data_IF_900305670530
#
_entry.id   IF_900305670530
#
_cell.length_a   1.000
_cell.length_b   1.000
_cell.length_c   1.000
_cell.angle_alpha   90.00
_cell.angle_beta   90.00
_cell.angle_gamma   90.00
#
_symmetry.space_group_name_H-M   'P 1'
#
loop_
_entity.id
_entity.type
_entity.pdbx_description
1 polymer ?
#
# COMPACT_ATOMS: atom_id res chain seq x y z
N UNK A 1 -8.70 -1.54 -4.98
CA UNK A 1 -9.76 -1.83 -4.69
C UNK A 1 -9.89 -2.81 -4.48
N UNK A 2 -9.82 -3.98 -4.84
CA UNK A 2 -10.54 -5.32 -5.07
C UNK A 2 -9.86 -5.50 -3.80
N UNK A 3 -8.89 -5.38 -3.04
CA UNK A 3 -8.98 -6.23 -1.72
C UNK A 3 -9.02 -5.33 -0.14
N UNK A 4 -9.81 -4.37 -0.63
CA UNK A 4 -10.82 -3.47 0.26
C UNK A 4 -11.84 -3.98 0.86
N UNK A 5 -12.61 -4.47 2.13
CA UNK A 5 -13.44 -5.10 2.41
C UNK A 5 -14.66 -4.10 1.96
N UNK A 6 -15.77 -4.34 2.63
CA UNK A 6 -17.16 -3.89 2.54
C UNK A 6 -16.97 -2.87 3.77
N UNK A 7 -17.69 -1.27 3.36
CA UNK A 7 -17.39 -0.61 4.64
C UNK A 7 -16.00 -0.12 5.03
N UNK A 8 -15.48 -0.88 4.71
CA UNK A 8 -13.33 -0.18 3.81
C UNK A 8 -13.22 1.29 3.14
N UNK A 9 -12.32 1.93 3.83
CA UNK A 9 -11.88 2.74 2.76
C UNK A 9 -10.84 2.92 1.96
N UNK A 10 -10.37 3.16 0.84
CA UNK A 10 -9.71 3.37 -0.01
C UNK A 10 -9.07 4.85 -0.22
N UNK A 11 -7.67 5.52 0.29
CA UNK A 11 -7.31 6.23 -0.12
C UNK A 11 -6.00 6.19 -0.38
N UNK A 12 -6.80 7.17 -2.23
CA UNK A 12 -5.85 8.07 -3.12
C UNK A 12 -5.66 9.09 -3.28
N UNK A 13 -4.13 9.06 -3.42
CA UNK A 13 -3.26 10.71 -2.93
C UNK A 13 -1.85 10.75 -3.84
N UNK A 14 -1.69 12.20 -4.40
CA UNK A 14 -0.54 12.30 -5.37
C UNK A 14 0.05 13.66 -4.43
N UNK A 15 1.28 14.21 -4.96
CA UNK A 15 1.73 15.23 -5.07
C UNK A 15 2.47 15.58 -6.05
N UNK A 16 0.87 15.42 -7.35
CA UNK A 16 0.76 16.31 -8.10
C UNK A 16 -0.52 17.26 -8.49
N UNK A 17 -0.89 18.44 -8.98
CA UNK A 17 -1.80 18.93 -9.49
C UNK A 17 -2.61 19.10 -10.53
N UNK A 18 -1.82 17.97 -11.65
CA UNK A 18 -2.28 17.82 -12.64
C UNK A 18 -3.93 17.02 -12.39
N UNK A 19 -4.74 17.23 -13.39
CA UNK A 19 -6.10 16.56 -13.43
C UNK A 19 -5.55 15.18 -14.30
N UNK A 20 -4.89 15.28 -15.20
CA UNK A 20 -4.66 13.70 -15.43
C UNK A 20 -4.33 12.56 -14.80
N UNK A 21 -3.21 13.23 -13.59
CA UNK A 21 -2.81 11.97 -12.10
C UNK A 21 -3.90 12.05 -11.25
N UNK A 22 -4.63 12.82 -11.08
CA UNK A 22 -5.96 12.97 -10.03
C UNK A 22 -7.24 12.60 -10.50
N UNK A 23 -7.99 13.80 -10.87
CA UNK A 23 -9.63 13.46 -10.97
C UNK A 23 -10.06 12.40 -12.41
N UNK A 24 -9.15 12.73 -13.17
CA UNK A 24 -9.14 11.50 -14.37
C UNK A 24 -8.97 9.96 -13.59
N UNK A 25 -7.70 9.68 -12.43
CA UNK A 25 -7.40 8.33 -12.25
C UNK A 25 -8.92 8.11 -11.11
N UNK A 26 -8.87 9.10 -10.59
CA UNK A 26 -10.44 9.23 -9.95
C UNK A 26 -11.82 8.26 -10.69
N UNK A 27 -12.14 9.34 -11.30
CA UNK A 27 -13.46 9.06 -12.14
C UNK A 27 -13.11 7.58 -13.56
N UNK A 28 -11.74 7.19 -13.44
CA UNK A 28 -11.52 5.90 -14.03
C UNK A 28 -11.80 4.84 -13.36
N UNK A 29 -11.30 5.13 -11.55
CA UNK A 29 -11.52 4.43 -10.47
C UNK A 29 -12.60 4.23 -10.33
N UNK A 30 -13.78 5.06 -10.24
CA UNK A 30 -14.84 5.04 -9.94
C UNK A 30 -15.74 4.10 -10.78
N UNK A 31 -15.68 4.50 -12.24
CA UNK A 31 -16.10 3.36 -13.76
C UNK A 31 -15.82 2.26 -13.54
N UNK A 32 -14.85 1.54 -13.15
CA UNK A 32 -13.73 0.33 -12.96
C UNK A 32 -14.55 -0.18 -11.95
N UNK A 33 -15.11 0.49 -10.86
CA UNK A 33 -15.48 -0.10 -10.02
C UNK A 33 -17.00 -0.42 -10.11
N UNK A 34 -17.66 -0.10 -11.02
CA UNK A 34 -18.89 -0.40 -11.04
C UNK A 34 -20.25 -0.12 -10.22
N UNK A 35 -19.87 0.94 -9.19
CA UNK A 35 -20.96 1.40 -8.23
C UNK A 35 -20.67 0.32 -7.00
N UNK A 36 -19.60 -0.07 -6.72
CA UNK A 36 -18.70 -0.88 -5.93
C UNK A 36 -18.77 0.12 -4.94
N UNK A 37 -17.93 1.00 -4.54
CA UNK A 37 -17.26 1.97 -4.57
C UNK A 37 -18.19 3.51 -4.64
N UNK A 38 -17.99 4.39 -3.56
CA UNK A 38 -18.28 5.63 -3.80
C UNK A 38 -16.94 6.63 -3.09
N UNK A 39 -17.68 7.80 -3.57
CA UNK A 39 -16.38 9.01 -3.25
C UNK A 39 -17.12 9.43 -1.44
N UNK A 40 -16.21 9.66 -0.31
CA UNK A 40 -16.76 10.39 0.67
C UNK A 40 -15.55 12.04 0.74
N UNK A 41 -16.68 12.76 1.60
CA UNK A 41 -16.01 13.82 1.81
C UNK A 41 -15.89 13.49 3.40
N UNK A 42 -14.01 13.90 2.91
CA UNK A 42 -13.28 14.04 4.20
C UNK A 42 -12.80 15.46 5.19
N UNK A 43 -13.11 16.23 4.27
CA UNK A 43 -12.92 17.74 5.36
C UNK A 43 -13.61 18.03 6.40
N UNK A 44 -14.36 17.24 6.82
CA UNK A 44 -15.13 16.85 8.58
C UNK A 44 -14.04 16.02 9.52
N UNK A 45 -13.12 15.36 9.06
CA UNK A 45 -12.28 14.95 9.63
C UNK A 45 -10.67 15.44 9.56
N UNK A 46 -10.38 16.54 8.84
CA UNK A 46 -9.76 17.41 9.17
C UNK A 46 -9.80 18.79 8.84
N UNK A 47 -10.38 19.25 10.02
CA UNK A 47 -11.17 20.69 9.79
C UNK A 47 -10.52 22.04 10.04
N UNK A 48 -8.82 21.24 9.99
CA UNK A 48 -7.82 22.59 10.15
C UNK A 48 -7.20 22.44 9.00
N UNK A 49 -7.74 21.88 7.95
CA UNK A 49 -7.04 21.78 6.63
C UNK A 49 -8.00 22.46 5.31
N UNK A 50 -7.25 23.42 4.50
CA UNK A 50 -8.02 24.18 3.52
C UNK A 50 -7.15 23.26 2.52
N UNK A 51 -8.90 23.15 1.90
CA UNK A 51 -8.70 22.31 0.21
C UNK A 51 -9.81 22.99 -0.42
N UNK A 52 -9.21 23.04 -1.69
CA UNK A 52 -10.13 22.95 -2.88
C UNK A 52 -11.19 22.21 -3.07
N UNK A 53 -12.59 21.79 -3.79
CA UNK A 53 -12.62 21.10 -4.57
C UNK A 53 -12.14 20.41 -5.98
N UNK A 54 -12.40 19.03 -6.21
CA UNK A 54 -11.97 18.59 -7.28
C UNK A 54 -12.65 19.44 -8.52
N UNK A 55 -11.80 19.32 -9.51
CA UNK A 55 -12.01 19.51 -10.94
C UNK A 55 -12.93 18.33 -11.86
N UNK A 56 -14.10 19.18 -12.15
CA UNK A 56 -15.18 18.13 -13.11
C UNK A 56 -15.29 18.64 -14.45
N UNK A 57 -14.09 19.54 -14.87
CA UNK A 57 -13.50 19.81 -16.26
C UNK A 57 -12.13 20.06 -16.08
N UNK A 58 -11.37 19.94 -17.21
CA UNK A 58 -9.81 19.96 -17.35
C UNK A 58 -9.42 19.15 -19.13
N UNK A 59 -8.38 20.39 -19.22
CA UNK A 59 -7.71 19.86 -21.17
C UNK A 59 -6.60 18.55 -20.65
N UNK A 60 -5.78 18.67 -21.81
CA UNK A 60 -4.75 17.24 -21.61
C UNK A 60 -4.16 17.98 -22.67
N UNK A 61 -2.60 18.71 -22.08
CA UNK A 61 -1.75 19.52 -23.61
C UNK A 61 -0.73 17.75 -23.42
N UNK A 62 -0.73 18.39 -24.72
CA UNK A 62 0.43 17.77 -25.52
C UNK A 62 2.24 17.72 -25.19
N UNK A 63 2.91 16.62 -25.08
CA UNK A 63 4.01 16.76 -24.65
C UNK A 63 5.14 17.45 -25.08
N UNK A 64 4.86 18.34 -26.13
CA UNK A 64 5.80 19.19 -26.66
C UNK A 64 5.28 20.49 -26.61
N UNK A 65 4.07 20.77 -25.84
CA UNK A 65 3.12 22.41 -25.45
C UNK A 65 2.60 23.16 -26.71
N UNK A 66 2.52 22.25 -27.53
CA UNK A 66 2.04 22.82 -29.20
C UNK A 66 0.45 22.61 -28.76
N UNK A 67 -0.10 21.42 -28.42
CA UNK A 67 -1.27 21.39 -28.68
C UNK A 67 -2.07 21.44 -27.29
N UNK A 68 -3.70 21.64 -27.05
CA UNK A 68 -4.23 21.37 -25.43
C UNK A 68 -5.66 21.00 -26.28
N UNK A 69 -5.57 19.70 -25.54
CA UNK A 69 -7.17 19.02 -26.22
C UNK A 69 -7.92 18.85 -25.49
N UNK A 70 -9.55 19.24 -25.37
CA UNK A 70 -10.34 18.94 -24.55
C UNK A 70 -11.28 17.95 -24.75
N UNK A 71 -11.04 16.91 -25.87
CA UNK A 71 -11.89 15.86 -26.04
C UNK A 71 -10.88 14.62 -25.98
N UNK A 72 -11.03 13.78 -26.05
CA UNK A 72 -10.19 12.28 -26.88
C UNK A 72 -10.64 12.43 -28.39
N UNK A 73 -11.54 12.98 -28.69
CA UNK A 73 -12.13 13.18 -30.14
C UNK A 73 -11.11 14.12 -31.30
N UNK A 74 -10.60 14.82 -30.49
CA UNK A 74 -9.72 16.37 -30.74
C UNK A 74 -8.00 15.50 -30.96
N UNK A 75 -7.97 14.72 -29.99
CA UNK A 75 -6.81 13.66 -30.26
C UNK A 75 -6.81 12.59 -31.21
N UNK A 76 -7.95 12.28 -31.74
CA UNK A 76 -7.95 11.06 -32.58
C UNK A 76 -7.64 11.73 -34.37
N UNK A 77 -8.24 13.16 -34.25
CA UNK A 77 -8.83 14.05 -35.01
C UNK A 77 -6.87 15.11 -35.80
N UNK A 78 -6.31 15.06 -34.59
CA UNK A 78 -4.89 15.62 -34.50
C UNK A 78 -4.32 14.59 -34.86
N UNK A 79 -4.47 13.01 -34.44
CA UNK A 79 -3.84 12.20 -35.10
C UNK A 79 -3.96 11.71 -36.67
N UNK A 80 -5.41 11.80 -36.96
CA UNK A 80 -5.90 11.68 -38.55
C UNK A 80 -5.16 12.97 -39.59
N UNK A 81 -4.89 14.04 -39.19
CA UNK A 81 -4.75 15.28 -39.96
C UNK A 81 -3.48 15.25 -39.74
N UNK A 82 -2.25 14.67 -39.24
CA UNK A 82 -0.59 14.59 -38.93
C UNK A 82 -0.11 13.28 -39.46
N UNK A 83 -0.90 12.83 -40.80
CA UNK A 83 -0.20 12.07 -42.00
C UNK A 83 0.75 12.27 -42.28
N UNK A 84 2.10 12.01 -42.41
CA UNK A 84 3.52 12.12 -43.09
C UNK A 84 3.49 12.65 -44.02
N UNK A 85 3.37 13.71 -44.38
CA UNK A 85 3.68 14.64 -46.07
C UNK A 85 4.93 14.17 -46.36
N UNK A 86 4.87 14.01 -47.76
CA UNK A 86 6.52 13.38 -48.35
C UNK A 86 7.27 14.21 -49.14
N UNK A 87 7.21 15.67 -48.11
CA UNK A 87 8.48 16.50 -48.83
C UNK A 87 9.31 16.09 -47.77
N UNK A 88 10.17 16.02 -48.87
CA UNK A 88 11.83 16.57 -48.54
C UNK A 88 11.94 17.32 -48.35
N UNK A 89 12.45 17.84 -47.35
CA UNK A 89 13.85 18.93 -46.97
C UNK A 89 14.75 18.41 -45.96
N UNK A 90 15.65 18.12 -46.92
CA UNK A 90 17.30 17.70 -45.97
C UNK A 90 17.70 18.86 -45.58
N UNK A 91 17.33 19.35 -43.92
CA UNK A 91 18.89 19.20 -43.21
C UNK A 91 18.82 19.38 -41.91
N UNK A 92 17.27 19.42 -41.74
CA UNK A 92 17.48 19.49 -40.12
C UNK A 92 15.77 18.62 -39.58
N UNK A 93 15.86 17.84 -38.50
CA UNK A 93 15.13 17.05 -37.45
C UNK A 93 15.18 15.91 -38.38
N UNK A 94 16.11 15.04 -37.63
CA UNK A 94 16.32 13.76 -37.67
C UNK A 94 15.75 13.62 -35.88
N UNK A 95 14.59 13.49 -35.80
CA UNK A 95 13.34 12.89 -34.61
C UNK A 95 12.18 13.51 -35.27
N UNK A 96 11.54 12.74 -35.73
CA UNK A 96 9.99 12.17 -34.35
C UNK A 96 9.37 11.50 -34.78
N UNK A 97 10.27 9.92 -35.11
CA UNK A 97 9.48 8.25 -34.81
C UNK A 97 9.41 8.02 -33.95
N UNK A 98 8.28 8.76 -33.74
CA UNK A 98 7.29 8.20 -32.28
C UNK A 98 7.64 7.81 -31.09
N UNK A 99 9.10 8.79 -30.61
CA UNK A 99 9.30 8.67 -29.34
C UNK A 99 7.78 8.58 -28.43
N UNK A 100 7.19 7.74 -28.28
CA UNK A 100 6.12 7.32 -27.18
C UNK A 100 6.16 7.52 -26.15
N UNK A 101 6.15 8.88 -25.78
CA UNK A 101 5.42 9.70 -24.80
C UNK A 101 3.90 9.21 -24.77
N UNK A 102 3.43 8.71 -24.09
CA UNK A 102 2.23 7.71 -24.10
C UNK A 102 1.18 8.54 -24.69
N UNK A 103 0.72 8.09 -25.99
CA UNK A 103 -0.41 8.61 -26.80
C UNK A 103 -1.81 8.78 -25.99
N UNK A 104 -2.13 9.99 -25.57
CA UNK A 104 -3.37 10.32 -24.37
C UNK A 104 -4.53 9.20 -24.75
N UNK A 105 -4.89 8.39 -23.61
CA UNK A 105 -6.28 7.50 -23.58
C UNK A 105 -7.60 7.99 -23.20
N UNK A 106 -8.52 7.83 -23.48
CA UNK A 106 -10.09 8.15 -23.20
C UNK A 106 -9.88 8.69 -22.03
N UNK A 107 -9.53 7.84 -21.42
CA UNK A 107 -9.58 7.90 -19.67
C UNK A 107 -8.82 9.18 -19.02
N UNK A 108 -8.01 9.86 -19.49
CA UNK A 108 -6.88 11.43 -19.45
C UNK A 108 -8.16 12.00 -19.74
N UNK A 109 -9.32 12.16 -19.99
CA UNK A 109 -9.92 13.10 -20.23
C UNK A 109 -11.29 13.29 -19.35
N UNK A 110 -12.06 13.97 -18.98
CA UNK A 110 -13.33 14.15 -18.01
C UNK A 110 -14.48 13.00 -19.12
N UNK A 111 -14.65 12.22 -18.61
CA UNK A 111 -16.41 11.64 -18.91
C UNK A 111 -17.59 12.07 -19.23
N UNK A 112 -18.59 11.89 -20.18
CA UNK A 112 -19.38 12.38 -20.70
C UNK A 112 -20.10 12.83 -19.35
N UNK A 113 -20.80 13.96 -19.14
CA UNK A 113 -21.36 14.60 -18.35
C UNK A 113 -22.25 14.35 -17.40
N UNK A 114 -23.63 12.99 -18.25
CA UNK A 114 -24.33 12.44 -17.00
C UNK A 114 -23.33 11.55 -16.60
N UNK A 115 -21.84 10.86 -16.82
CA UNK A 115 -21.46 10.05 -15.99
C UNK A 115 -20.54 10.92 -14.50
N UNK A 116 -20.10 12.11 -15.27
CA UNK A 116 -19.55 13.09 -14.05
C UNK A 116 -20.05 13.82 -13.22
N UNK A 117 -21.82 13.91 -13.15
CA UNK A 117 -22.51 14.21 -12.66
C UNK A 117 -22.71 13.33 -10.63
N UNK A 118 -22.66 11.68 -11.78
CA UNK A 118 -23.03 10.87 -10.46
C UNK A 118 -21.72 10.59 -9.69
N UNK A 119 -20.38 10.90 -9.91
CA UNK A 119 -19.09 11.11 -9.58
C UNK A 119 -18.89 11.68 -8.63
N UNK A 120 -19.58 12.79 -7.86
CA UNK A 120 -19.46 13.62 -6.77
C UNK A 120 -17.62 14.05 -7.18
N UNK A 121 -17.04 14.46 -8.24
CA UNK A 121 -15.50 14.24 -7.74
C UNK A 121 -15.08 15.85 -7.13
N UNK A 122 -16.42 16.73 -6.93
CA UNK A 122 -16.05 17.65 -5.93
C UNK A 122 -15.83 17.15 -4.32
N UNK A 123 -15.95 16.29 -3.94
CA UNK A 123 -15.41 15.71 -2.70
C UNK A 123 -14.35 15.23 -2.72
N UNK A 124 -13.09 15.18 -3.51
CA UNK A 124 -11.83 15.25 -4.00
C UNK A 124 -11.14 16.55 -3.42
N UNK A 125 -10.50 16.29 -2.94
CA UNK A 125 -9.45 17.66 -1.88
C UNK A 125 -7.93 17.82 -2.76
N UNK A 126 -8.55 19.27 -3.60
CA UNK A 126 -6.87 19.80 -3.90
C UNK A 126 -6.28 20.68 -3.15
N UNK A 127 -5.29 20.78 -2.46
CA UNK A 127 -4.41 20.99 -1.48
C UNK A 127 -3.43 22.07 -2.22
N UNK A 128 -3.76 22.94 -2.16
CA UNK A 128 -2.79 24.06 -3.26
C UNK A 128 -2.13 24.76 -2.18
N UNK A 129 -0.64 25.15 -2.66
CA UNK A 129 0.66 25.67 -2.19
C UNK A 129 0.53 26.74 -0.95
N UNK A 130 -0.32 27.93 -1.95
CA UNK A 130 -0.82 28.89 -1.54
C UNK A 130 -1.75 29.47 -0.44
N UNK A 131 -2.68 28.35 -0.04
CA UNK A 131 -3.73 28.30 1.13
C UNK A 131 -3.07 28.11 1.89
N UNK A 132 -1.84 27.44 2.40
CA UNK A 132 -1.57 27.18 3.86
C UNK A 132 0.11 27.02 3.86
N UNK A 133 0.27 27.30 2.98
CA UNK A 133 2.32 27.55 2.89
C UNK A 133 3.07 26.16 2.62
N UNK A 134 2.17 25.06 2.03
CA UNK A 134 2.70 23.89 1.66
C UNK A 134 2.58 23.20 0.53
N UNK A 135 3.31 21.59 0.52
CA UNK A 135 2.97 21.42 -0.99
C UNK A 135 1.96 21.30 -1.41
N UNK A 136 2.36 21.14 -3.18
CA UNK A 136 0.53 20.79 -3.69
C UNK A 136 0.51 19.13 -3.52
N UNK A 137 -0.51 18.73 -3.06
CA UNK A 137 -1.57 17.32 -3.04
C UNK A 137 -2.66 17.23 -3.08
N UNK A 138 -3.33 16.13 -3.75
CA UNK A 138 -4.32 15.35 -4.21
C UNK A 138 -4.98 14.26 -3.13
N UNK A 139 -6.17 14.80 -2.60
CA UNK A 139 -6.71 13.38 -2.37
C UNK A 139 -8.29 13.06 -2.35
N UNK A 140 -7.99 11.96 -2.68
CA UNK A 140 -9.68 11.28 -2.70
C UNK A 140 -9.68 10.09 -1.85
N UNK A 141 -11.20 9.91 -1.11
CA UNK A 141 -11.79 8.56 -0.33
C UNK A 141 -12.13 8.29 -1.24
N UNK A 142 -12.37 7.00 -1.14
CA UNK A 142 -13.33 6.08 -1.60
C UNK A 142 -13.62 4.85 -0.55
N UNK A 143 -15.13 5.01 -0.37
CA UNK A 143 -15.74 3.68 0.51
C UNK A 143 -16.12 2.74 -0.26
N UNK A 144 -15.89 1.35 0.25
CA UNK A 144 -16.35 0.11 -0.89
C UNK A 144 -17.91 -0.06 0.08
N UNK A 145 -18.88 0.03 -0.75
CA UNK A 145 -20.20 -0.05 -0.57
C UNK A 145 -20.47 -1.92 -0.35
N UNK A 146 -19.44 -2.70 -1.15
CA UNK A 146 -19.66 -4.49 -1.53
C UNK A 146 -18.17 -4.14 -2.02
N UNK A 147 -17.90 -5.49 -1.43
CA UNK A 147 -16.59 -6.37 -1.95
C UNK A 147 -16.64 -6.35 -3.68
N UNK A 148 -15.51 -6.32 -4.59
CA UNK A 148 -15.46 -6.42 -5.67
C UNK A 148 -15.39 -8.08 -6.15
N UNK A 149 -16.31 -8.42 -6.68
CA UNK A 149 -16.16 -10.20 -6.62
C UNK A 149 -14.76 -10.18 -7.47
N UNK A 150 -13.83 -11.48 -6.89
CA UNK A 150 -12.68 -11.91 -7.34
C UNK A 150 -12.53 -11.96 -8.46
N UNK A 151 -11.43 -11.57 -9.32
CA UNK A 151 -11.16 -11.78 -10.66
C UNK A 151 -11.28 -13.41 -10.53
N UNK A 152 -11.92 -14.34 -11.99
CA UNK A 152 -11.81 -15.55 -12.22
C UNK A 152 -10.56 -16.25 -11.63
N UNK A 153 -9.20 -15.91 -12.25
CA UNK A 153 -8.04 -15.83 -12.32
C UNK A 153 -7.21 -16.22 -10.52
N UNK A 154 -7.82 -15.23 -10.14
CA UNK A 154 -7.56 -15.38 -8.29
C UNK A 154 -8.20 -16.29 -7.89
N UNK A 155 -9.05 -17.53 -8.27
CA UNK A 155 -9.10 -18.97 -8.14
C UNK A 155 -8.17 -19.56 -7.75
N UNK A 156 -6.68 -18.98 -7.03
CA UNK A 156 -5.81 -19.74 -7.17
C UNK A 156 -6.45 -21.24 -6.09
N UNK A 157 -6.04 -21.84 -6.82
CA UNK A 157 -6.24 -23.51 -6.18
C UNK A 157 -5.55 -23.36 -4.92
N UNK A 158 -6.27 -23.32 -3.60
CA UNK A 158 -5.46 -24.52 -2.62
C UNK A 158 -4.03 -25.83 -3.21
N UNK A 159 -3.29 -25.17 -3.68
CA UNK A 159 -1.96 -25.95 -4.00
C UNK A 159 -1.82 -26.27 -2.72
N UNK A 160 -2.22 -27.40 -2.40
CA UNK A 160 -1.64 -28.51 -1.33
C UNK A 160 -0.17 -28.62 -2.12
N UNK A 161 1.08 -28.75 -1.06
CA UNK A 161 2.09 -28.91 -1.24
C UNK A 161 2.50 -29.67 -2.40
N UNK A 162 3.11 -29.47 -3.82
CA UNK A 162 3.98 -29.57 -4.57
C UNK A 162 5.48 -28.67 -4.54
N UNK A 163 6.49 -28.82 -4.05
CA UNK A 163 7.59 -28.29 -4.23
C UNK A 163 8.00 -28.44 -5.59
N UNK A 164 7.76 -27.38 -6.84
CA UNK A 164 8.45 -27.52 -8.24
C UNK A 164 10.19 -27.43 -8.12
N UNK A 165 10.61 -28.34 -7.68
CA UNK A 165 12.09 -28.64 -8.03
C UNK A 165 12.60 -27.56 -9.24
N UNK A 166 12.37 -26.50 -9.40
CA UNK A 166 13.38 -26.15 -10.69
C UNK A 166 15.07 -25.88 -10.21
N UNK A 167 15.80 -26.76 -10.78
CA UNK A 167 17.51 -26.93 -11.09
C UNK A 167 18.30 -25.83 -11.26
N UNK A 168 17.63 -24.38 -10.61
CA UNK A 168 18.58 -22.87 -10.68
C UNK A 168 18.38 -22.33 -9.19
N UNK A 169 19.37 -23.33 -8.49
CA UNK A 169 19.46 -23.43 -6.85
C UNK A 169 20.32 -22.12 -6.72
N UNK A 170 19.45 -20.85 -6.18
CA UNK A 170 20.34 -19.96 -5.50
C UNK A 170 19.15 -19.06 -4.77
N UNK A 171 18.88 -19.15 -3.15
CA UNK A 171 18.18 -18.66 -2.54
C UNK A 171 16.40 -17.95 -2.52
N UNK A 172 15.75 -19.01 -2.42
CA UNK A 172 14.65 -18.20 -1.67
C UNK A 172 13.88 -18.74 -0.63
N UNK A 173 14.06 -17.63 0.05
CA UNK A 173 14.42 -17.85 1.75
C UNK A 173 13.06 -18.69 2.44
N UNK A 174 13.44 -19.41 3.28
CA UNK A 174 12.02 -20.05 3.66
C UNK A 174 10.75 -19.24 3.98
N UNK A 175 9.54 -19.55 4.34
CA UNK A 175 8.57 -18.83 3.94
C UNK A 175 8.56 -18.68 6.18
N UNK A 176 8.02 -17.16 6.39
CA UNK A 176 7.61 -16.90 7.78
C UNK A 176 6.64 -18.02 8.37
N UNK A 177 6.67 -18.24 9.69
CA UNK A 177 6.08 -19.07 10.96
C UNK A 177 5.59 -18.88 11.47
N UNK A 178 4.99 -18.98 12.55
CA UNK A 178 4.68 -19.08 13.84
C UNK A 178 5.50 -19.93 14.57
N UNK A 179 6.16 -19.72 15.80
CA UNK A 179 7.66 -20.99 16.53
C UNK A 179 6.50 -22.32 16.65
N UNK A 180 7.59 -23.10 16.44
CA UNK A 180 7.28 -24.61 17.23
C UNK A 180 7.07 -24.16 18.45
N UNK A 181 6.34 -25.82 19.07
CA UNK A 181 6.29 -25.38 20.70
C UNK A 181 7.61 -25.72 20.91
N UNK A 182 8.68 -26.51 20.79
CA UNK A 182 9.78 -26.49 21.16
C UNK A 182 10.54 -24.88 20.71
N UNK A 183 10.33 -24.26 19.98
CA UNK A 183 11.04 -22.59 19.62
C UNK A 183 10.26 -21.89 20.96
N UNK A 184 9.19 -21.72 21.19
CA UNK A 184 8.17 -21.47 22.04
C UNK A 184 9.02 -21.23 23.62
N UNK A 185 9.46 -22.34 23.97
CA UNK A 185 10.11 -22.71 24.89
C UNK A 185 11.50 -21.87 25.51
N UNK A 186 12.21 -22.34 23.77
CA UNK A 186 13.42 -22.36 23.95
C UNK A 186 13.36 -20.63 23.92
N UNK A 187 12.82 -19.44 23.18
CA UNK A 187 12.88 -18.71 22.87
C UNK A 187 12.23 -17.80 24.41
N UNK A 188 11.14 -18.38 25.16
CA UNK A 188 10.79 -18.13 26.57
C UNK A 188 11.65 -17.83 28.05
N UNK A 189 12.50 -19.40 27.44
CA UNK A 189 13.37 -19.71 28.73
C UNK A 189 14.80 -18.60 28.60
N UNK A 190 15.30 -18.22 26.96
CA UNK A 190 16.40 -17.12 26.54
C UNK A 190 16.27 -16.39 27.24
N UNK A 191 14.93 -15.34 27.34
CA UNK A 191 15.12 -14.58 27.35
C UNK A 191 14.53 -13.94 29.01
N UNK A 192 13.87 -15.21 29.55
CA UNK A 192 13.17 -15.12 30.91
C UNK A 192 11.57 -14.05 30.18
N UNK A 193 11.38 -14.50 29.34
CA UNK A 193 9.77 -14.07 29.35
C UNK A 193 9.01 -14.26 30.29
N UNK A 194 7.63 -13.41 30.56
CA UNK A 194 6.50 -13.77 31.82
C UNK A 194 6.27 -14.66 30.83
N UNK A 195 4.96 -16.11 31.54
CA UNK A 195 4.28 -16.95 31.16
C UNK A 195 3.03 -15.91 30.16
N UNK A 196 2.73 -15.07 30.52
CA UNK A 196 0.96 -14.23 30.02
C UNK A 196 1.89 -13.76 28.40
N UNK A 197 3.19 -13.55 28.45
CA UNK A 197 3.88 -13.06 27.25
C UNK A 197 3.72 -13.95 25.60
N UNK A 198 2.83 -13.47 24.83
CA UNK A 198 2.17 -13.95 23.61
C UNK A 198 3.11 -14.60 22.40
N UNK A 199 3.25 -15.70 22.80
CA UNK A 199 4.63 -16.70 22.34
C UNK A 199 3.60 -16.98 20.87
N UNK A 200 2.93 -17.22 20.59
CA UNK A 200 1.91 -17.54 19.73
C UNK A 200 2.13 -16.35 18.83
N UNK A 201 2.16 -15.11 18.73
CA UNK A 201 2.34 -14.04 17.89
C UNK A 201 3.77 -13.96 17.38
N UNK A 202 4.87 -14.74 17.77
CA UNK A 202 6.06 -14.71 17.70
C UNK A 202 6.43 -15.61 16.19
N UNK A 203 6.93 -14.89 15.04
CA UNK A 203 7.33 -15.27 13.24
C UNK A 203 8.88 -15.51 13.48
N UNK A 204 9.19 -16.84 12.91
CA UNK A 204 10.70 -16.93 12.36
C UNK A 204 10.85 -17.60 10.95
N UNK A 205 11.68 -18.08 10.14
CA UNK A 205 12.04 -18.44 8.70
C UNK A 205 12.13 -20.20 8.99
N UNK A 206 12.85 -20.35 9.56
CA UNK A 206 13.26 -21.62 9.90
C UNK A 206 14.63 -21.47 11.22
N UNK A 207 14.67 -22.64 11.68
CA UNK A 207 15.90 -22.95 12.88
C UNK A 207 17.07 -23.01 12.79
N UNK A 208 17.70 -23.03 11.19
CA UNK A 208 18.78 -23.54 10.55
C UNK A 208 19.72 -22.21 9.91
N UNK A 209 18.87 -21.03 10.71
CA UNK A 209 19.39 -19.78 10.05
C UNK A 209 20.85 -19.15 10.64
N UNK A 210 21.36 -18.80 9.92
CA UNK A 210 22.88 -18.03 10.27
C UNK A 210 22.73 -17.03 11.41
N UNK A 211 21.56 -16.65 11.41
CA UNK A 211 21.55 -15.46 13.16
C UNK A 211 19.98 -15.79 12.62
N UNK A 212 19.82 -15.97 13.92
CA UNK A 212 18.05 -16.08 13.99
C UNK A 212 17.44 -14.79 14.51
N UNK A 213 16.22 -14.69 13.69
CA UNK A 213 15.64 -13.20 13.94
C UNK A 213 14.08 -14.02 14.01
N UNK A 214 13.52 -13.00 15.17
CA UNK A 214 12.15 -13.14 15.66
C UNK A 214 11.00 -12.02 15.51
N UNK A 215 10.21 -12.09 14.83
CA UNK A 215 9.67 -10.77 14.58
C UNK A 215 8.16 -11.14 15.61
N UNK A 216 7.54 -10.40 16.13
CA UNK A 216 6.41 -10.10 16.87
C UNK A 216 5.26 -9.64 15.83
N UNK A 217 4.13 -10.14 15.70
CA UNK A 217 3.16 -9.74 14.45
C UNK A 217 1.63 -9.46 15.19
N UNK A 218 0.73 -8.85 15.02
CA UNK A 218 -0.78 -8.90 15.38
C UNK A 218 -1.52 -9.99 14.97
N UNK A 219 -2.60 -10.25 15.24
CA UNK A 219 -3.50 -11.26 14.80
C UNK A 219 -3.67 -10.79 12.94
N UNK A 220 -4.07 -9.83 12.58
CA UNK A 220 -4.40 -9.88 11.05
C UNK A 220 -3.20 -10.10 10.45
N UNK A 221 -1.71 -9.84 10.90
CA UNK A 221 -0.68 -10.37 10.21
C UNK A 221 -0.24 -11.92 10.06
N UNK A 222 -0.63 -12.20 11.77
CA UNK A 222 -0.79 -14.04 11.52
C UNK A 222 -1.96 -14.73 10.29
N UNK A 223 -3.18 -14.01 10.16
CA UNK A 223 -4.28 -14.52 9.37
C UNK A 223 -3.87 -14.26 8.10
N UNK A 224 -2.86 -13.27 7.46
CA UNK A 224 -2.21 -13.44 6.46
C UNK A 224 -1.27 -14.40 6.35
N UNK A 225 -0.56 -14.73 6.94
CA UNK A 225 0.15 -15.66 6.67
C UNK A 225 0.17 -16.76 5.65
N UNK A 226 -1.06 -17.87 5.84
CA UNK A 226 -1.15 -18.44 4.72
C UNK A 226 -1.45 -18.01 3.26
N UNK A 227 -1.30 -16.72 2.83
CA UNK A 227 -0.95 -16.27 1.87
C UNK A 227 0.05 -15.54 1.41
N UNK A 228 0.99 -15.52 2.30
CA UNK A 228 2.40 -14.54 2.49
C UNK A 228 3.49 -15.73 1.47
N UNK A 229 3.87 -15.47 0.61
CA UNK A 229 5.03 -16.23 -0.11
C UNK A 229 6.33 -15.98 0.86
N UNK A 230 7.56 -16.68 0.34
CA UNK A 230 8.86 -16.67 0.59
C UNK A 230 9.19 -15.26 0.69
N UNK A 231 8.91 -14.01 -0.44
CA UNK A 231 9.09 -13.14 -1.04
C UNK A 231 9.09 -11.85 -0.13
N UNK A 232 8.24 -12.00 1.42
CA UNK A 232 7.97 -11.56 2.38
C UNK A 232 9.32 -11.30 3.18
N UNK A 233 9.73 -9.94 3.01
CA UNK A 233 11.07 -10.01 4.02
C UNK A 233 10.78 -9.63 5.02
N UNK A 234 9.62 -8.85 5.29
CA UNK A 234 9.49 -9.03 7.21
C UNK A 234 7.90 -8.98 7.51
N UNK A 235 7.62 -9.28 8.89
CA UNK A 235 6.20 -9.39 9.46
C UNK A 235 6.15 -8.90 10.70
N UNK A 236 5.69 -7.79 10.58
CA UNK A 236 5.60 -7.51 12.17
C UNK A 236 7.04 -6.60 12.53
N UNK A 237 7.45 -6.36 13.87
CA UNK A 237 8.10 -6.06 14.57
C UNK A 237 9.42 -6.94 14.63
N UNK A 238 10.62 -6.76 14.20
CA UNK A 238 11.68 -7.94 14.91
C UNK A 238 12.08 -7.34 16.07
N UNK A 239 11.67 -8.42 16.63
CA UNK A 239 11.78 -7.85 18.39
C UNK A 239 13.05 -8.74 18.83
N UNK A 240 13.39 -10.04 19.01
CA UNK A 240 14.57 -10.61 19.01
C UNK A 240 15.80 -10.86 17.83
N UNK A 241 16.65 -11.48 18.18
CA UNK A 241 17.87 -11.90 17.03
C UNK A 241 18.99 -12.79 18.47
N UNK A 242 19.79 -13.63 17.33
CA UNK A 242 20.79 -14.51 18.10
C UNK A 242 21.99 -13.45 17.53
N UNK A 243 22.61 -13.37 19.25
CA UNK A 243 24.35 -12.55 18.90
C UNK A 243 24.87 -13.37 19.12
N UNK A 244 24.40 -14.97 18.68
CA UNK A 244 25.89 -15.56 18.00
C UNK A 244 25.01 -16.75 17.32
N UNK A 245 26.01 -17.10 16.45
CA UNK A 245 25.78 -17.44 14.57
C UNK A 245 25.39 -19.14 15.44
N UNK A 246 24.38 -19.30 14.49
CA UNK A 246 23.38 -20.52 14.54
C UNK A 246 22.87 -20.88 15.39
N UNK A 247 22.76 -20.47 16.41
CA UNK A 247 22.01 -20.18 17.80
C UNK A 247 20.66 -19.90 17.64
N UNK A 248 19.73 -20.45 18.80
CA UNK A 248 18.16 -20.25 18.87
C UNK A 248 17.82 -19.88 20.33
N UNK A 249 19.42 -19.99 20.92
CA UNK A 249 18.55 -19.91 22.75
C UNK A 249 19.49 -18.63 22.92
N UNK A 250 20.60 -18.30 22.26
CA UNK A 250 21.47 -17.13 22.56
C UNK A 250 20.65 -15.43 22.12
N UNK A 251 19.69 -15.08 22.62
CA UNK A 251 19.00 -14.49 22.07
C UNK A 251 19.47 -12.98 22.93
N UNK A 252 18.81 -11.55 22.19
CA UNK A 252 19.16 -10.47 22.97
C UNK A 252 17.53 -9.40 22.03
N UNK A 253 16.86 -8.87 23.08
CA UNK A 253 16.26 -8.43 22.52
C UNK A 253 16.66 -7.15 21.07
N UNK A 254 15.85 -6.97 20.49
CA UNK A 254 15.98 -6.45 19.33
C UNK A 254 16.15 -4.27 19.61
N UNK A 255 17.02 -3.77 19.26
CA UNK A 255 16.99 -2.39 20.44
C UNK A 255 16.00 -1.31 19.97
N UNK A 256 15.72 -1.11 18.29
CA UNK A 256 14.65 -0.48 18.01
C UNK A 256 12.65 -0.91 17.76
N UNK A 257 13.31 -1.96 18.46
CA UNK A 257 11.43 -2.29 18.75
C UNK A 257 11.26 -2.73 20.23
N UNK A 258 12.43 -3.25 21.15
CA UNK A 258 11.82 -3.39 22.22
C UNK A 258 11.60 -2.60 23.21
N UNK A 259 11.07 -1.27 22.77
CA UNK A 259 9.90 -0.19 23.23
C UNK A 259 8.64 -0.63 23.01
N UNK A 260 8.21 -1.20 21.96
CA UNK A 260 6.70 -1.69 21.77
C UNK A 260 6.72 -3.07 22.33
N UNK A 261 7.33 -3.44 23.11
CA UNK A 261 7.35 -4.89 23.80
C UNK A 261 6.99 -4.66 25.35
N UNK A 262 7.42 -3.29 25.74
CA UNK A 262 7.64 -3.11 27.21
C UNK A 262 6.15 -3.59 28.18
N UNK A 263 4.56 -2.92 27.26
CA UNK A 263 3.08 -3.33 27.76
C UNK A 263 3.41 -4.89 28.09
N UNK A 264 4.35 -5.46 27.70
CA UNK A 264 3.76 -6.80 26.81
C UNK A 264 4.96 -7.90 27.97
N UNK A 265 5.72 -7.11 28.98
CA UNK A 265 6.86 -7.86 29.66
C UNK A 265 6.56 -7.15 31.00
N UNK A 266 5.60 -6.82 31.23
CA UNK A 266 5.14 -6.18 32.53
C UNK A 266 4.76 -7.48 33.43
N UNK A 267 5.71 -8.16 34.21
CA UNK A 267 4.78 -9.10 35.35
C UNK A 267 3.90 -7.73 36.40
N UNK A 268 3.23 -8.66 36.25
CA UNK A 268 1.65 -8.61 37.18
C UNK A 268 2.38 -7.92 38.66
N UNK A 269 2.38 -6.63 38.87
CA UNK A 269 3.48 -6.46 39.96
C UNK A 269 1.98 -5.79 40.95
N UNK A 270 1.19 -5.32 40.81
CA UNK A 270 0.88 -4.48 41.46
C UNK A 270 -0.38 -5.55 43.32
N UNK A 271 0.34 -6.48 43.55
CA UNK A 271 -0.15 -7.27 44.78
C UNK A 271 1.21 -6.51 45.60
N UNK A 272 2.11 -6.11 45.89
CA UNK A 272 2.99 -5.90 47.02
C UNK A 272 3.01 -4.81 47.27
N UNK A 273 2.42 -3.46 47.32
CA UNK A 273 2.73 -2.38 47.60
C UNK A 273 1.12 -1.70 48.88
N UNK A 274 0.99 -2.69 49.59
CA UNK A 274 -0.11 -2.44 50.55
C UNK A 274 0.32 -2.85 51.78
N UNK A 275 1.44 -2.47 52.09
CA UNK A 275 1.68 -3.13 53.94
C UNK A 275 2.24 -1.26 54.14
N UNK A 276 1.13 -1.14 55.31
CA UNK A 276 1.18 -0.65 56.02
C UNK A 276 2.06 0.74 56.47
N UNK A 277 1.23 1.73 56.35
CA UNK A 277 1.94 3.13 57.07
C UNK A 277 1.12 3.24 58.37
N UNK A 278 1.63 2.30 59.35
CA UNK A 278 1.43 2.63 61.00
C UNK A 278 3.23 3.29 61.70
N UNK A 279 3.04 4.22 62.67
CA UNK A 279 3.68 4.75 63.14
C UNK A 279 5.53 5.88 62.76
N UNK A 280 4.79 6.67 62.62
CA UNK A 280 5.53 7.79 64.14
C UNK A 280 5.24 9.08 63.78
#
# INVERSE_FOLDING_TARGET
MQLCKTGGRVVYSTCSLNPVEDEAVVSACLQQASGHFRLVDIRHELPTLKCSPGMTSWCVMSKDLRYTFHSYAEVQEHLHTTTPSADNDTHTFKSHKSTIGTRPTPSMFPPPASILSSQNLSLCCRILPHQQDTGGFFIASFECISAIPPPSSLRLGCHTGQAVQSQYNKCIPAPLRVLTPAMKQTVQAALALPDTFPLHQLLYRNDLTRVQKIYYACQGVLDLLPYLGSRVSYAGAKVFEAYVKHSNDKLRYFPDSVRSLAPLLQTCCDELCGASDDDK
#
